data_IF_985088783891
#
_entry.id   IF_985088783891
#
_cell.length_a   1.000
_cell.length_b   1.000
_cell.length_c   1.000
_cell.angle_alpha   90.00
_cell.angle_beta   90.00
_cell.angle_gamma   90.00
#
_symmetry.space_group_name_H-M   'P 1'
#
loop_
_entity.id
_entity.type
_entity.pdbx_description
1 polymer ?
#
# COMPACT_ATOMS: atom_id res chain seq x y z
N UNK A 1 -32.20 8.37 -26.50
CA UNK A 1 -32.48 8.34 -24.68
C UNK A 1 -32.10 7.08 -24.15
N UNK A 2 -31.27 7.08 -23.43
CA UNK A 2 -30.22 6.49 -22.43
C UNK A 2 -29.87 5.10 -22.25
N UNK A 3 -28.55 4.91 -22.87
CA UNK A 3 -27.97 3.83 -22.73
C UNK A 3 -27.82 3.55 -20.92
N UNK A 4 -28.44 2.20 -21.11
CA UNK A 4 -28.17 1.32 -19.58
C UNK A 4 -27.09 0.00 -19.41
N UNK A 5 -25.66 1.37 -19.61
CA UNK A 5 -24.79 0.04 -19.35
C UNK A 5 -24.59 -0.95 -17.93
N UNK A 6 -24.98 -2.21 -18.26
CA UNK A 6 -24.91 -3.41 -16.81
C UNK A 6 -23.79 -3.18 -16.06
N UNK A 7 -22.96 -2.41 -14.97
CA UNK A 7 -21.71 -2.93 -14.26
C UNK A 7 -21.71 -4.43 -13.88
N UNK A 8 -21.63 -5.25 -14.69
CA UNK A 8 -21.24 -6.84 -14.50
C UNK A 8 -20.19 -7.13 -13.49
N UNK A 9 -20.52 -7.10 -12.04
CA UNK A 9 -19.66 -7.61 -11.23
C UNK A 9 -18.62 -8.78 -11.49
N UNK A 10 -17.65 -8.65 -11.80
CA UNK A 10 -16.54 -10.02 -12.05
C UNK A 10 -16.51 -10.37 -11.01
N UNK A 11 -16.57 -12.23 -11.69
CA UNK A 11 -16.92 -13.16 -11.02
C UNK A 11 -15.60 -13.35 -10.06
N UNK A 12 -15.24 -13.48 -8.95
CA UNK A 12 -14.60 -13.88 -8.19
C UNK A 12 -13.82 -14.96 -8.41
N UNK A 13 -12.88 -15.57 -9.21
CA UNK A 13 -12.25 -16.56 -9.68
C UNK A 13 -11.84 -17.43 -8.28
N UNK A 14 -12.65 -18.35 -7.80
CA UNK A 14 -12.11 -19.51 -6.88
C UNK A 14 -11.05 -19.68 -7.16
N UNK A 15 -9.87 -20.15 -6.18
CA UNK A 15 -8.57 -20.15 -6.96
C UNK A 15 -8.34 -21.54 -6.76
N UNK A 16 -7.82 -22.65 -7.54
CA UNK A 16 -7.57 -24.15 -7.70
C UNK A 16 -7.38 -24.28 -6.06
N UNK A 17 -7.97 -26.26 -6.00
CA UNK A 17 -7.92 -26.39 -4.53
C UNK A 17 -6.54 -26.55 -4.34
N UNK A 18 -5.85 -26.33 -2.91
CA UNK A 18 -5.18 -26.38 -2.32
C UNK A 18 -4.33 -25.07 -2.72
N UNK A 19 -4.71 -24.16 -3.31
CA UNK A 19 -3.91 -22.58 -3.26
C UNK A 19 -5.20 -21.76 -2.34
N UNK A 20 -4.16 -21.64 -1.17
CA UNK A 20 -4.32 -20.95 0.19
C UNK A 20 -4.45 -19.71 -0.21
N UNK A 21 -5.22 -18.42 -1.04
CA UNK A 21 -5.05 -17.17 -1.12
C UNK A 21 -5.37 -16.79 0.33
N UNK A 22 -4.01 -16.27 0.99
CA UNK A 22 -4.56 -15.23 2.31
C UNK A 22 -5.26 -13.96 1.42
N UNK A 23 -5.99 -13.59 2.69
CA UNK A 23 -6.88 -12.31 2.53
C UNK A 23 -5.65 -11.08 1.82
N UNK A 24 -6.43 -10.75 1.01
CA UNK A 24 -6.30 -8.84 1.10
C UNK A 24 -7.12 -8.46 1.76
N UNK A 25 -6.62 -7.19 2.26
CA UNK A 25 -7.74 -6.39 3.32
C UNK A 25 -9.10 -5.97 2.36
N UNK A 26 -9.76 -6.19 3.11
CA UNK A 26 -11.56 -6.03 2.33
C UNK A 26 -11.69 -4.63 1.63
N UNK A 27 -10.49 -3.75 2.29
CA UNK A 27 -10.31 -2.43 2.17
C UNK A 27 -10.15 -1.96 0.61
N UNK A 28 -11.09 -1.05 -0.32
CA UNK A 28 -10.89 -0.99 -1.92
C UNK A 28 -9.23 0.22 -1.57
N UNK A 29 -8.85 0.05 -2.61
CA UNK A 29 -7.92 1.27 -2.48
C UNK A 29 -8.57 2.69 -3.06
N UNK A 30 -8.22 3.49 -2.23
CA UNK A 30 -8.37 4.99 -2.70
C UNK A 30 -8.08 5.69 -3.57
N UNK A 31 -8.64 6.45 -4.16
CA UNK A 31 -8.51 7.15 -5.24
C UNK A 31 -7.17 7.52 -5.70
N UNK A 32 -6.21 8.01 -4.95
CA UNK A 32 -4.94 8.66 -4.78
C UNK A 32 -4.19 7.30 -5.22
N UNK A 33 -4.14 6.04 -4.09
CA UNK A 33 -3.82 4.70 -4.50
C UNK A 33 -3.81 3.95 -5.85
N UNK A 34 -5.05 4.03 -6.63
CA UNK A 34 -5.78 3.75 -7.37
C UNK A 34 -4.92 4.27 -8.47
N UNK A 35 -4.54 6.19 -8.49
CA UNK A 35 -4.28 6.57 -9.60
C UNK A 35 -2.69 6.30 -9.63
N UNK A 36 -2.14 6.25 -8.48
CA UNK A 36 -0.60 5.41 -8.63
C UNK A 36 -0.40 3.98 -8.66
N UNK A 37 -1.05 3.55 -8.74
CA UNK A 37 -0.99 1.28 -8.65
C UNK A 37 -1.92 1.71 -9.60
N UNK A 38 -2.91 1.80 -10.38
CA UNK A 38 -3.61 1.04 -11.66
C UNK A 38 -2.70 1.09 -12.65
N UNK A 39 -1.93 1.77 -13.15
CA UNK A 39 -1.15 1.85 -14.59
C UNK A 39 -0.14 1.49 -14.03
N UNK A 40 0.31 0.34 -13.35
CA UNK A 40 1.69 -0.53 -12.49
C UNK A 40 1.38 -2.12 -13.09
N UNK A 41 2.51 -2.75 -13.05
CA UNK A 41 2.33 -3.95 -13.35
C UNK A 41 1.79 -4.88 -12.13
N UNK A 42 0.92 -5.53 -12.20
CA UNK A 42 0.33 -6.63 -11.32
C UNK A 42 0.74 -7.80 -10.57
N UNK A 43 1.84 -8.26 -11.79
CA UNK A 43 2.48 -9.33 -11.33
C UNK A 43 4.16 -8.56 -10.70
N UNK A 44 4.56 -7.11 -10.76
CA UNK A 44 5.21 -7.06 -10.02
C UNK A 44 5.09 -6.10 -8.88
N UNK A 45 3.55 -6.06 -8.83
CA UNK A 45 2.73 -5.27 -7.19
C UNK A 45 2.82 -6.78 -6.29
N UNK A 46 2.24 -7.49 -7.08
CA UNK A 46 2.02 -9.06 -6.18
C UNK A 46 3.72 -9.47 -5.69
N UNK A 47 4.56 -9.74 -6.65
CA UNK A 47 6.29 -9.48 -6.46
C UNK A 47 6.72 -8.97 -4.93
N UNK A 48 6.42 -7.29 -4.89
CA UNK A 48 6.85 -6.54 -3.76
C UNK A 48 5.46 -7.18 -2.89
N UNK A 49 4.56 -7.46 -2.80
CA UNK A 49 4.11 -7.74 -1.61
C UNK A 49 4.30 -9.15 -1.11
N UNK A 50 5.11 -10.25 -1.69
CA UNK A 50 5.45 -10.90 -1.18
C UNK A 50 6.87 -10.95 -0.49
N UNK A 51 7.76 -9.51 -0.92
CA UNK A 51 8.75 -9.17 -0.09
C UNK A 51 8.25 -8.53 0.76
N UNK A 52 6.97 -7.65 0.86
CA UNK A 52 6.99 -7.10 2.13
C UNK A 52 6.46 -8.18 2.77
N UNK A 53 5.59 -9.18 2.52
CA UNK A 53 4.95 -10.08 3.42
C UNK A 53 6.44 -10.62 4.52
N UNK A 54 7.15 -10.80 3.81
CA UNK A 54 8.26 -11.63 4.37
C UNK A 54 9.18 -10.68 5.47
N UNK A 55 9.23 -9.19 5.40
CA UNK A 55 9.77 -8.03 5.98
C UNK A 55 8.91 -8.02 7.20
N UNK A 56 7.48 -8.27 6.95
CA UNK A 56 6.57 -8.04 7.93
C UNK A 56 6.55 -9.71 8.79
N UNK A 57 7.25 -10.30 8.75
CA UNK A 57 7.50 -11.31 9.73
C UNK A 57 6.08 -12.33 9.29
N UNK A 58 5.49 -12.20 8.30
CA UNK A 58 4.88 -13.24 7.76
C UNK A 58 3.29 -12.85 8.10
N UNK A 59 3.45 -11.52 8.26
CA UNK A 59 2.05 -10.88 8.75
C UNK A 59 1.27 -10.26 7.79
N UNK A 60 0.06 -9.71 7.18
CA UNK A 60 -0.07 -8.76 6.40
C UNK A 60 -0.63 -7.82 6.88
N UNK A 61 -0.48 -6.61 5.96
CA UNK A 61 -1.21 -5.34 6.58
C UNK A 61 0.24 -4.32 6.58
N UNK A 62 -0.06 -2.98 7.40
CA UNK A 62 0.73 -1.94 7.06
C UNK A 62 1.91 -2.65 7.78
N UNK A 63 2.95 -2.28 7.70
CA UNK A 63 4.90 -2.55 7.93
C UNK A 63 4.95 -1.12 8.92
N UNK A 64 4.98 -1.53 10.57
CA UNK A 64 5.48 -0.43 10.94
C UNK A 64 6.85 -0.03 10.91
N UNK A 65 7.32 1.37 10.85
CA UNK A 65 8.20 1.80 10.55
C UNK A 65 8.36 2.33 9.23
N UNK A 66 8.19 1.49 8.27
CA UNK A 66 7.98 1.63 6.61
C UNK A 66 7.50 2.47 6.41
N UNK A 67 7.32 4.07 6.51
CA UNK A 67 7.09 4.72 5.79
C UNK A 67 7.13 5.45 4.40
N UNK A 68 6.44 6.05 3.53
CA UNK A 68 7.19 6.53 2.35
C UNK A 68 6.72 7.55 1.98
N UNK A 69 7.33 8.43 1.23
CA UNK A 69 6.75 10.17 0.33
C UNK A 69 6.52 9.29 -0.94
N UNK A 70 5.44 10.07 -1.33
CA UNK A 70 5.57 9.69 -2.63
C UNK A 70 4.88 10.73 -3.45
N UNK A 71 5.31 11.45 -4.45
CA UNK A 71 4.96 12.31 -5.41
C UNK A 71 3.40 11.77 -6.10
N UNK A 72 2.28 12.60 -5.92
CA UNK A 72 0.81 11.92 -6.30
C UNK A 72 0.75 13.13 -7.74
N UNK A 73 1.20 14.31 -7.59
CA UNK A 73 1.31 15.09 -8.94
C UNK A 73 2.51 15.60 -9.01
N UNK A 74 2.99 15.79 -10.23
CA UNK A 74 4.44 15.75 -10.81
C UNK A 74 4.97 17.51 -9.95
N UNK A 75 5.92 17.29 -9.03
CA UNK A 75 6.23 18.49 -8.77
C UNK A 75 5.49 19.26 -7.61
N UNK A 76 4.60 19.17 -7.05
CA UNK A 76 3.16 20.02 -7.03
C UNK A 76 2.45 19.36 -5.67
N UNK A 77 2.39 18.02 -5.26
CA UNK A 77 2.24 17.30 -4.22
C UNK A 77 2.43 16.06 -4.12
N UNK A 78 3.42 16.22 -2.63
CA UNK A 78 3.51 15.16 -2.18
C UNK A 78 2.84 14.26 -0.89
N UNK A 79 2.01 13.03 -1.14
CA UNK A 79 1.79 12.46 0.15
C UNK A 79 2.37 11.22 0.92
N UNK A 80 2.15 11.34 2.05
CA UNK A 80 2.96 9.90 3.06
C UNK A 80 1.85 9.27 2.87
N UNK A 81 3.03 8.08 3.05
CA UNK A 81 2.00 6.55 2.91
C UNK A 81 2.94 5.70 3.78
N UNK A 82 2.50 4.46 3.91
CA UNK A 82 3.46 3.23 4.56
C UNK A 82 2.88 2.00 3.41
N UNK A 83 4.04 1.14 3.74
CA UNK A 83 4.32 -0.19 3.06
C UNK A 83 3.38 -1.12 3.67
N UNK A 84 2.84 -1.69 2.74
CA UNK A 84 1.60 -2.99 2.67
C UNK A 84 1.75 -4.32 2.39
N UNK A 85 2.02 -5.39 3.18
CA UNK A 85 1.82 -6.64 2.89
C UNK A 85 0.70 -7.00 2.27
N UNK A 86 0.51 -6.01 1.25
CA UNK A 86 -1.00 -6.79 0.81
C UNK A 86 -0.88 -6.99 -1.02
N UNK A 87 -1.17 -7.32 -1.53
CA UNK A 87 -1.05 -8.21 -2.98
C UNK A 87 -1.86 -6.65 -3.89
N UNK A 88 -3.20 -6.27 -3.40
CA UNK A 88 -3.99 -5.92 -4.12
C UNK A 88 -3.51 -3.89 -3.78
N UNK A 89 -2.78 -4.22 -2.60
CA UNK A 89 -2.28 -2.85 -1.78
C UNK A 89 -1.02 -2.61 -1.37
N UNK A 90 -0.02 -2.59 -2.11
CA UNK A 90 1.68 -3.33 -1.41
C UNK A 90 2.04 -1.46 -0.95
N UNK A 91 0.73 -0.45 -0.77
CA UNK A 91 1.24 0.62 -0.38
C UNK A 91 -0.14 1.56 -0.20
N UNK A 92 -0.19 1.67 1.03
CA UNK A 92 -1.17 2.80 1.81
C UNK A 92 -1.15 4.47 1.69
N UNK A 93 -1.54 4.97 1.46
CA UNK A 93 -1.69 6.70 1.13
C UNK A 93 -2.19 7.37 2.73
N UNK A 94 -1.67 7.93 3.03
CA UNK A 94 -2.75 8.87 4.06
C UNK A 94 -3.15 9.67 3.35
N UNK A 95 -4.24 10.11 2.93
CA UNK A 95 -4.92 11.16 2.38
C UNK A 95 -4.49 12.46 3.05
N UNK A 96 -4.93 12.33 4.34
CA UNK A 96 -4.92 13.23 5.48
C UNK A 96 -3.29 13.94 5.29
N UNK A 97 -2.53 13.38 4.48
CA UNK A 97 -1.31 13.64 4.60
C UNK A 97 -0.59 14.77 3.35
N UNK A 98 -1.16 15.58 2.71
CA UNK A 98 -0.75 16.11 1.52
C UNK A 98 -0.17 16.98 1.97
N UNK A 99 1.22 17.56 0.84
CA UNK A 99 2.21 18.31 1.38
C UNK A 99 2.69 18.84 -0.22
N UNK A 100 3.06 20.51 0.04
CA UNK A 100 3.23 21.13 -1.35
C UNK A 100 5.09 20.83 -1.68
N UNK A 101 5.82 20.10 -0.87
CA UNK A 101 7.16 19.67 -0.83
C UNK A 101 7.04 18.44 -0.48
N UNK A 102 8.67 18.13 -1.09
CA UNK A 102 9.10 16.03 -0.78
C UNK A 102 9.55 16.73 0.85
N UNK A 103 10.19 18.05 0.79
CA UNK A 103 10.50 18.20 2.50
C UNK A 103 9.87 18.32 3.90
N UNK A 104 9.20 19.14 3.18
CA UNK A 104 7.84 18.96 4.25
C UNK A 104 7.27 17.11 4.68
N UNK A 105 6.95 16.54 3.73
CA UNK A 105 6.40 15.17 3.33
C UNK A 105 7.15 14.52 4.22
N UNK A 106 8.97 14.57 3.81
CA UNK A 106 10.00 13.63 4.48
C UNK A 106 9.58 14.19 5.79
N UNK A 107 9.80 15.28 6.21
CA UNK A 107 10.19 15.25 7.83
C UNK A 107 8.60 15.37 8.45
N UNK A 108 7.46 14.77 7.81
CA UNK A 108 6.10 13.90 8.29
C UNK A 108 5.92 12.74 8.61
N UNK A 109 6.81 12.22 7.78
CA UNK A 109 7.27 10.53 7.35
C UNK A 109 7.79 10.42 8.67
N UNK A 110 9.32 11.22 8.92
CA UNK A 110 10.01 10.72 10.08
C UNK A 110 9.57 10.81 11.36
N UNK A 111 8.63 11.93 11.31
CA UNK A 111 7.66 12.29 13.00
C UNK A 111 6.57 10.85 13.06
N UNK A 112 6.11 10.63 12.08
CA UNK A 112 5.34 9.15 12.25
C UNK A 112 6.47 8.10 12.88
N UNK A 113 7.27 8.15 11.71
CA UNK A 113 8.45 6.66 12.44
C UNK A 113 8.72 7.23 13.73
N UNK A 114 9.21 8.01 14.43
CA UNK A 114 9.50 7.94 15.35
C UNK A 114 8.57 8.17 16.52
N UNK A 115 7.00 8.31 16.01
CA UNK A 115 5.95 7.92 17.02
C UNK A 115 5.63 6.43 17.15
N UNK A 116 6.28 5.81 16.12
CA UNK A 116 5.69 4.24 16.14
C UNK A 116 6.42 3.47 16.65
N UNK A 117 5.55 2.73 18.01
CA UNK A 117 6.20 2.19 18.92
C UNK A 117 6.78 0.39 18.24
N UNK A 118 6.06 0.30 17.56
CA UNK A 118 6.81 -1.00 16.75
C UNK A 118 7.68 -0.68 15.86
N UNK A 119 8.30 0.69 15.29
CA UNK A 119 9.38 0.31 14.61
C UNK A 119 10.77 0.62 15.10
N UNK A 120 10.44 0.34 17.09
CA UNK A 120 11.62 0.84 17.75
C UNK A 120 11.69 -0.69 18.29
N UNK A 121 11.58 -2.10 17.92
CA UNK A 121 11.45 -3.12 18.60
C UNK A 121 12.34 -3.77 18.10
N UNK A 122 13.56 -3.94 18.37
CA UNK A 122 14.40 -4.59 17.93
C UNK A 122 14.62 -5.88 17.54
N UNK A 123 14.12 -5.92 16.11
CA UNK A 123 13.73 -7.48 15.39
C UNK A 123 14.48 -7.13 14.35
N UNK A 124 15.42 -6.67 14.21
CA UNK A 124 15.95 -5.65 12.55
C UNK A 124 17.27 -6.52 13.09
N UNK A 125 17.99 -7.34 13.62
CA UNK A 125 19.31 -8.10 13.95
C UNK A 125 18.92 -9.51 14.17
N UNK A 126 18.78 -9.94 13.07
CA UNK A 126 18.62 -11.71 12.57
C UNK A 126 18.13 -11.65 11.17
N UNK A 127 19.87 -11.61 11.11
CA UNK A 127 20.74 -12.11 9.49
C UNK A 127 22.06 -11.42 10.26
#
# INVERSE_FOLDING_TARGET
>A
MSDKTRSSPMPLVKPPPGKHMMPTRAEPASALEQALLGGLDREKLSDLAEVLFALNNHRHGPIAGFYVVVCTNAEKQWCVGQLCADREKPLMLFEDKLFDSSETAQAAAELLKAADPAANQPGSSML
#
